data_IF_668803531051
#
_entry.id   IF_668803531051
#
_cell.length_a   1.000
_cell.length_b   1.000
_cell.length_c   1.000
_cell.angle_alpha   90.00
_cell.angle_beta   90.00
_cell.angle_gamma   90.00
#
_symmetry.space_group_name_H-M   'P 1'
#
loop_
_entity.id
_entity.type
_entity.pdbx_description
1 polymer ?
#
# COMPACT_ATOMS: atom_id res chain seq x y z
N UNK A 1 -14.81 10.18 16.52
CA UNK A 1 -15.85 9.84 17.28
C UNK A 1 -16.56 11.02 17.67
N UNK A 2 -17.97 11.08 18.91
CA UNK A 2 -18.69 12.17 19.17
C UNK A 2 -18.15 11.60 20.66
N UNK A 3 -18.10 10.58 21.17
CA UNK A 3 -17.19 9.95 22.66
C UNK A 3 -15.79 11.17 22.79
N UNK A 4 -14.93 10.89 21.58
CA UNK A 4 -13.53 11.22 21.56
C UNK A 4 -13.49 13.07 21.54
N UNK A 5 -14.44 13.48 21.14
CA UNK A 5 -14.97 14.79 21.14
C UNK A 5 -15.00 15.75 22.22
N UNK A 6 -15.77 14.71 22.88
CA UNK A 6 -15.66 15.08 24.67
C UNK A 6 -15.03 14.76 25.55
N UNK A 7 -14.48 14.12 25.16
CA UNK A 7 -13.21 13.84 26.30
C UNK A 7 -11.94 15.21 26.14
N UNK A 8 -12.07 15.28 24.67
CA UNK A 8 -11.30 16.55 24.76
C UNK A 8 -11.44 17.83 24.72
N UNK A 9 -12.37 17.79 24.63
CA UNK A 9 -13.14 18.96 25.44
C UNK A 9 -13.26 19.63 26.97
N UNK A 10 -13.98 17.99 27.39
CA UNK A 10 -14.57 18.21 28.70
C UNK A 10 -13.29 18.08 29.73
N UNK A 11 -12.68 16.85 29.40
CA UNK A 11 -11.06 16.21 30.25
C UNK A 11 -11.88 15.08 30.91
N UNK A 12 -11.01 13.78 31.31
CA UNK A 12 -11.25 12.72 31.89
C UNK A 12 -12.14 12.73 33.20
N UNK A 13 -11.73 13.79 33.56
CA UNK A 13 -12.67 14.02 35.32
C UNK A 13 -14.03 13.66 35.33
N UNK A 14 -15.06 13.99 33.88
CA UNK A 14 -16.25 13.59 34.32
C UNK A 14 -16.58 12.48 33.75
N UNK A 15 -15.98 10.93 33.63
CA UNK A 15 -16.04 10.44 32.89
C UNK A 15 -15.57 8.73 33.84
N UNK A 16 -15.85 7.64 33.58
CA UNK A 16 -15.77 6.42 34.05
C UNK A 16 -15.33 5.77 33.46
N UNK A 17 -14.55 4.75 33.62
CA UNK A 17 -14.09 3.46 32.56
C UNK A 17 -14.71 2.09 33.54
N UNK A 18 -16.04 1.08 33.31
CA UNK A 18 -15.77 0.36 33.76
C UNK A 18 -16.35 -0.91 33.18
N UNK A 19 -16.42 -2.31 33.34
CA UNK A 19 -16.05 -3.47 33.01
C UNK A 19 -17.75 -3.79 33.10
N UNK A 20 -18.60 -3.76 32.00
CA UNK A 20 -19.95 -4.30 32.16
C UNK A 20 -20.21 -5.85 32.42
N UNK A 21 -19.26 -6.45 31.21
CA UNK A 21 -19.31 -8.07 31.38
C UNK A 21 -18.06 -8.19 30.60
N UNK A 22 -17.64 -9.66 31.30
CA UNK A 22 -16.89 -10.09 30.07
C UNK A 22 -17.25 -11.48 29.07
N UNK A 23 -17.18 -11.66 28.08
CA UNK A 23 -18.10 -12.64 27.55
C UNK A 23 -17.23 -13.19 26.43
N UNK A 24 -17.09 -14.19 25.58
CA UNK A 24 -16.64 -14.72 24.60
C UNK A 24 -16.92 -14.09 23.16
N UNK A 25 -15.45 -14.48 22.50
CA UNK A 25 -15.56 -13.58 21.24
C UNK A 25 -16.21 -13.60 20.32
N UNK A 26 -16.72 -14.97 20.35
CA UNK A 26 -18.32 -14.96 19.17
C UNK A 26 -19.36 -14.15 19.60
N UNK A 27 -19.37 -14.17 20.92
CA UNK A 27 -21.13 -13.17 21.25
C UNK A 27 -20.87 -11.98 21.84
N UNK A 28 -19.47 -11.34 20.95
CA UNK A 28 -18.81 -9.64 21.58
C UNK A 28 -20.14 -8.74 21.03
N UNK A 29 -20.30 -9.23 19.89
CA UNK A 29 -21.98 -8.22 18.74
C UNK A 29 -23.08 -8.21 19.52
N UNK A 30 -23.43 -9.83 19.63
CA UNK A 30 -24.83 -9.42 20.53
C UNK A 30 -24.95 -9.27 21.75
N UNK A 31 -23.70 -9.28 22.46
CA UNK A 31 -23.84 -8.68 23.70
C UNK A 31 -23.72 -7.28 23.85
N UNK A 32 -22.93 -6.46 22.88
CA UNK A 32 -22.81 -5.23 22.52
C UNK A 32 -23.92 -4.43 22.02
N UNK A 33 -25.23 -5.17 21.21
CA UNK A 33 -25.88 -4.86 20.79
C UNK A 33 -27.03 -4.69 21.81
N UNK A 34 -27.13 -5.94 23.03
CA UNK A 34 -28.24 -5.84 24.03
C UNK A 34 -27.41 -4.77 24.85
N UNK A 35 -26.66 -3.86 25.27
CA UNK A 35 -26.00 -3.36 26.00
C UNK A 35 -26.30 -1.43 25.08
N UNK A 36 -26.70 -1.69 23.97
CA UNK A 36 -26.76 -0.07 23.45
C UNK A 36 -28.08 -0.31 23.23
N UNK A 37 -29.03 -1.08 23.52
CA UNK A 37 -30.20 -1.17 23.07
C UNK A 37 -31.11 -0.87 24.63
N UNK A 38 -30.44 -1.34 25.46
CA UNK A 38 -30.60 -1.32 27.40
C UNK A 38 -30.53 0.34 27.32
N UNK A 39 -29.37 0.68 27.29
CA UNK A 39 -28.59 2.14 27.87
C UNK A 39 -28.84 3.20 27.07
N UNK A 40 -29.17 2.55 25.59
CA UNK A 40 -29.15 4.09 24.35
C UNK A 40 -28.22 5.27 24.62
N UNK A 41 -27.13 4.90 25.03
CA UNK A 41 -26.13 5.52 25.00
C UNK A 41 -25.54 6.96 23.83
N UNK A 42 -25.98 8.16 24.41
CA UNK A 42 -26.38 9.36 23.90
C UNK A 42 -24.74 9.34 22.84
N UNK A 43 -23.57 9.07 23.29
CA UNK A 43 -22.21 9.56 22.58
C UNK A 43 -22.25 8.19 21.35
N UNK A 44 -23.51 7.23 20.92
CA UNK A 44 -22.79 6.01 20.09
C UNK A 44 -23.67 6.69 19.18
N UNK A 45 -23.07 6.94 17.80
CA UNK A 45 -23.87 7.33 16.90
C UNK A 45 -24.22 5.98 15.96
N UNK A 46 -23.67 4.83 16.34
CA UNK A 46 -24.29 3.65 15.48
C UNK A 46 -25.46 3.10 16.26
N UNK A 47 -26.65 2.57 15.63
CA UNK A 47 -27.74 2.40 16.58
C UNK A 47 -27.14 0.67 16.65
N UNK A 48 -26.66 0.06 15.90
CA UNK A 48 -26.70 -1.27 15.25
C UNK A 48 -25.16 -1.52 15.71
N UNK A 49 -24.47 -2.69 16.53
CA UNK A 49 -23.41 -2.92 16.81
C UNK A 49 -23.21 -3.93 15.54
N UNK A 50 -21.61 -4.05 15.50
CA UNK A 50 -20.94 -4.08 14.07
C UNK A 50 -19.55 -4.09 13.80
N UNK A 51 -19.16 -5.15 13.61
CA UNK A 51 -17.11 -5.37 12.94
C UNK A 51 -17.22 -4.72 11.83
N UNK A 52 -16.68 -4.14 11.35
CA UNK A 52 -15.65 -3.85 10.30
C UNK A 52 -14.68 -4.71 9.97
N UNK A 53 -14.09 -5.88 10.54
CA UNK A 53 -13.17 -6.90 10.75
C UNK A 53 -13.31 -7.08 9.18
N UNK A 54 -12.23 -7.70 8.29
CA UNK A 54 -12.62 -8.27 7.13
C UNK A 54 -13.76 -7.50 6.26
N UNK A 55 -14.37 -6.67 6.23
CA UNK A 55 -15.09 -5.57 5.55
C UNK A 55 -14.30 -5.12 4.04
N UNK A 56 -14.55 -5.15 3.30
CA UNK A 56 -14.26 -4.56 1.67
C UNK A 56 -15.62 -3.34 1.02
N UNK A 57 -14.56 -2.79 0.58
CA UNK A 57 -15.26 -1.70 -0.18
C UNK A 57 -15.76 -2.36 -1.72
N UNK A 58 -16.97 -2.46 -2.70
CA UNK A 58 -17.48 -2.49 -3.41
C UNK A 58 -16.34 -1.70 -4.51
N UNK A 59 -16.39 -2.02 -5.46
CA UNK A 59 -15.78 -2.26 -6.85
C UNK A 59 -16.09 -0.90 -7.58
N UNK A 60 -17.35 -0.29 -7.78
CA UNK A 60 -17.75 0.66 -7.64
C UNK A 60 -17.53 1.74 -6.39
N UNK A 61 -17.48 1.51 -5.10
CA UNK A 61 -17.12 2.70 -3.90
C UNK A 61 -15.84 3.04 -4.12
N UNK A 62 -14.79 1.84 -4.60
CA UNK A 62 -13.33 2.51 -4.94
C UNK A 62 -13.11 2.62 -6.23
N UNK A 63 -13.92 2.77 -7.01
CA UNK A 63 -13.88 3.76 -8.24
C UNK A 63 -14.45 4.96 -7.85
N UNK A 64 -15.52 5.59 -7.41
CA UNK A 64 -15.93 6.52 -6.90
C UNK A 64 -15.11 6.74 -6.12
N UNK A 65 -14.19 6.48 -5.36
CA UNK A 65 -12.84 6.78 -4.06
C UNK A 65 -11.79 7.33 -5.06
N UNK A 66 -11.63 6.83 -6.00
CA UNK A 66 -10.28 7.29 -7.12
C UNK A 66 -10.96 8.23 -8.38
N UNK A 67 -12.28 8.21 -8.52
CA UNK A 67 -12.54 9.23 -8.97
C UNK A 67 -12.75 10.60 -8.36
N UNK A 68 -12.67 11.08 -7.01
CA UNK A 68 -13.19 11.89 -6.34
C UNK A 68 -11.39 12.35 -6.09
N UNK A 69 -10.36 11.58 -5.60
CA UNK A 69 -8.89 11.85 -5.76
C UNK A 69 -8.39 12.71 -6.68
N UNK A 70 -9.10 11.74 -8.07
CA UNK A 70 -7.80 11.65 -10.07
C UNK A 70 -7.66 13.66 -9.65
N UNK A 71 -8.73 14.75 -9.08
CA UNK A 71 -8.59 16.25 -9.29
C UNK A 71 -8.45 16.88 -8.04
N UNK A 72 -8.20 16.20 -7.20
CA UNK A 72 -8.18 16.86 -5.33
C UNK A 72 -6.75 17.73 -5.43
N UNK A 73 -6.64 18.71 -5.74
CA UNK A 73 -5.14 19.17 -5.07
C UNK A 73 -5.18 19.71 -3.84
N UNK A 74 -4.05 19.37 -3.49
CA UNK A 74 -3.99 19.28 -2.34
C UNK A 74 -3.40 20.80 -1.63
N UNK A 75 -4.17 21.32 -0.59
CA UNK A 75 -3.52 22.95 0.04
C UNK A 75 -2.18 22.88 0.04
N UNK A 76 -1.71 24.30 0.16
CA UNK A 76 -0.25 24.92 0.34
C UNK A 76 0.23 24.19 1.68
N UNK A 77 -0.74 24.73 2.77
CA UNK A 77 -0.79 24.28 4.25
C UNK A 77 -0.24 23.16 4.14
N UNK A 78 -1.32 22.06 3.97
CA UNK A 78 -1.09 20.91 4.51
C UNK A 78 -0.06 20.21 3.40
N UNK A 79 0.50 20.46 2.05
CA UNK A 79 1.74 20.39 1.36
C UNK A 79 2.76 20.62 1.88
N UNK A 80 3.26 22.12 3.06
CA UNK A 80 3.66 22.14 3.49
C UNK A 80 4.44 21.78 4.76
N UNK A 81 2.92 20.61 5.62
CA UNK A 81 2.74 19.67 6.81
C UNK A 81 3.67 18.85 6.25
N UNK A 82 3.24 18.03 5.11
CA UNK A 82 4.02 16.97 4.38
C UNK A 82 5.47 17.17 4.34
N UNK A 83 5.84 17.78 3.87
CA UNK A 83 7.32 18.50 3.50
C UNK A 83 7.92 18.01 4.52
N UNK A 84 7.41 19.06 5.98
CA UNK A 84 8.30 19.18 7.50
C UNK A 84 8.47 17.84 7.50
N UNK A 85 7.25 17.40 7.37
CA UNK A 85 7.65 15.94 8.23
C UNK A 85 8.42 14.75 7.90
N UNK A 86 8.82 14.77 6.34
CA UNK A 86 9.07 14.48 5.43
C UNK A 86 11.12 14.49 5.82
N UNK A 87 11.08 16.02 6.07
CA UNK A 87 12.55 16.33 6.41
C UNK A 87 13.06 16.22 7.38
N UNK A 88 12.25 16.23 8.88
CA UNK A 88 12.13 15.71 9.95
C UNK A 88 12.25 14.16 10.01
N UNK A 89 12.34 13.18 9.23
CA UNK A 89 12.41 11.82 9.59
C UNK A 89 14.00 11.71 9.46
N UNK A 90 14.46 10.74 10.29
CA UNK A 90 15.62 9.95 10.74
C UNK A 90 16.17 9.48 9.24
N UNK A 91 17.90 9.85 9.21
CA UNK A 91 18.54 9.07 8.10
C UNK A 91 18.35 8.06 8.21
N UNK A 92 18.47 7.23 8.82
CA UNK A 92 18.35 5.61 9.56
C UNK A 92 16.90 5.22 8.59
N UNK A 93 15.74 6.30 9.18
CA UNK A 93 14.66 5.70 8.58
C UNK A 93 14.34 6.08 6.85
N UNK A 94 15.00 7.24 6.38
CA UNK A 94 15.31 7.34 4.98
C UNK A 94 16.06 6.42 3.97
N UNK A 95 16.68 5.39 5.01
CA UNK A 95 18.15 4.21 4.12
C UNK A 95 16.86 3.29 4.07
N UNK A 96 16.24 2.70 5.27
CA UNK A 96 15.50 1.92 5.66
C UNK A 96 14.50 1.84 3.93
N UNK A 97 14.07 3.09 3.97
CA UNK A 97 12.13 2.92 2.91
C UNK A 97 13.41 2.85 1.49
N UNK A 98 14.52 3.80 1.41
CA UNK A 98 15.02 3.16 0.05
C UNK A 98 15.53 2.21 -0.41
N UNK A 99 15.83 1.13 0.83
CA UNK A 99 15.87 -0.38 0.70
C UNK A 99 14.83 -1.23 0.09
N UNK A 100 13.43 -0.96 0.94
CA UNK A 100 12.46 -1.22 0.44
C UNK A 100 11.87 -0.92 -0.56
N UNK A 101 12.20 -0.12 -1.12
CA UNK A 101 11.68 0.43 -2.60
C UNK A 101 12.53 0.10 -3.12
N UNK A 102 13.38 -0.02 -3.12
CA UNK A 102 14.30 -1.37 -4.13
C UNK A 102 14.04 -2.53 -3.97
N UNK A 103 14.33 -3.10 -3.34
CA UNK A 103 13.37 -4.62 -3.56
C UNK A 103 12.21 -4.58 -3.90
N UNK A 104 11.25 -3.67 -3.37
CA UNK A 104 9.71 -3.86 -4.11
C UNK A 104 9.52 -3.59 -5.82
N UNK A 105 10.66 -2.87 -6.00
CA UNK A 105 10.54 -2.50 -7.82
C UNK A 105 11.53 -3.81 -8.48
N UNK A 106 12.26 -4.33 -7.37
CA UNK A 106 12.72 -5.90 -8.44
C UNK A 106 11.70 -6.65 -8.57
N UNK A 107 10.68 -6.48 -7.21
CA UNK A 107 9.86 -8.00 -7.20
C UNK A 107 8.61 -7.64 -8.05
N UNK A 108 7.90 -6.81 -7.55
CA UNK A 108 6.35 -6.84 -7.86
C UNK A 108 5.74 -5.77 -9.12
N UNK A 109 6.67 -5.08 -9.80
CA UNK A 109 6.27 -3.87 -11.34
C UNK A 109 7.09 -4.17 -12.56
N UNK A 110 7.88 -5.17 -12.68
CA UNK A 110 8.28 -5.93 -14.35
C UNK A 110 7.36 -6.29 -14.87
N UNK A 111 7.87 -5.84 -16.17
CA UNK A 111 7.63 -6.69 -17.80
C UNK A 111 8.27 -7.82 -17.52
N UNK A 112 7.78 -9.04 -17.34
CA UNK A 112 9.03 -10.22 -18.07
C UNK A 112 9.23 -9.57 -19.20
N UNK A 113 10.77 -10.22 -19.06
CA UNK A 113 11.45 -10.38 -20.28
C UNK A 113 11.98 -11.95 -20.16
N UNK A 114 12.55 -12.19 -21.66
CA UNK A 114 13.24 -13.48 -21.87
C UNK A 114 14.36 -13.00 -22.55
N UNK A 115 15.75 -13.66 -21.59
CA UNK A 115 17.63 -13.37 -22.12
C UNK A 115 17.77 -14.60 -22.79
N UNK A 116 17.95 -14.81 -24.07
CA UNK A 116 18.82 -15.92 -24.43
C UNK A 116 20.14 -15.89 -24.69
N UNK A 117 21.28 -16.37 -24.40
CA UNK A 117 22.54 -16.68 -24.73
C UNK A 117 22.14 -17.18 -26.15
N UNK A 118 22.70 -16.45 -27.17
CA UNK A 118 23.24 -17.09 -28.52
C UNK A 118 24.54 -17.90 -28.50
N UNK A 119 25.06 -17.93 -27.56
CA UNK A 119 26.34 -19.23 -27.90
C UNK A 119 25.79 -20.36 -27.38
N UNK A 120 25.13 -20.20 -25.73
CA UNK A 120 24.70 -21.50 -25.38
C UNK A 120 23.66 -22.20 -25.59
N UNK A 121 22.62 -21.10 -26.31
CA UNK A 121 21.19 -21.39 -26.26
C UNK A 121 20.50 -21.41 -25.15
N UNK A 122 20.59 -21.31 -23.82
CA UNK A 122 20.39 -21.24 -22.63
C UNK A 122 19.20 -20.00 -22.69
N UNK A 123 18.57 -20.29 -22.66
CA UNK A 123 16.89 -19.36 -22.10
C UNK A 123 16.91 -19.02 -20.13
N UNK A 124 16.89 -17.64 -20.22
CA UNK A 124 16.67 -17.02 -18.59
C UNK A 124 15.45 -16.23 -18.50
N UNK A 125 14.60 -16.75 -17.76
CA UNK A 125 13.45 -15.79 -17.68
C UNK A 125 13.57 -14.64 -16.75
N UNK A 126 13.40 -13.22 -16.65
CA UNK A 126 13.35 -12.19 -15.59
C UNK A 126 11.93 -12.01 -15.48
N UNK A 127 11.28 -11.82 -14.40
CA UNK A 127 10.37 -10.95 -14.27
C UNK A 127 10.42 -9.20 -14.58
N UNK A 128 11.44 -8.86 -14.19
CA UNK A 128 11.76 -7.17 -14.91
C UNK A 128 13.06 -7.59 -15.29
N UNK A 129 13.09 -6.19 -16.32
CA UNK A 129 14.18 -5.45 -16.91
C UNK A 129 15.49 -5.33 -15.50
N UNK A 130 14.98 -4.29 -14.38
CA UNK A 130 15.73 -3.87 -13.29
C UNK A 130 16.63 -5.44 -12.82
N UNK A 131 15.51 -6.74 -13.03
CA UNK A 131 16.54 -7.52 -12.28
C UNK A 131 17.31 -8.48 -12.61
N UNK A 132 17.31 -8.75 -14.60
CA UNK A 132 18.22 -9.15 -15.27
C UNK A 132 19.29 -7.88 -15.69
N UNK A 133 19.09 -6.88 -15.42
CA UNK A 133 20.02 -5.88 -15.35
C UNK A 133 21.16 -6.57 -14.16
N UNK A 134 20.57 -6.18 -12.72
CA UNK A 134 21.46 -6.78 -11.96
C UNK A 134 22.23 -8.24 -11.97
N UNK A 135 21.40 -9.11 -12.73
CA UNK A 135 21.86 -10.08 -12.98
C UNK A 135 23.08 -10.33 -13.99
N UNK A 136 22.91 -9.77 -14.83
CA UNK A 136 23.66 -9.72 -16.08
C UNK A 136 25.13 -8.26 -15.89
N UNK A 137 24.75 -7.66 -14.51
CA UNK A 137 25.71 -7.01 -14.70
C UNK A 137 25.60 -5.53 -15.31
N UNK A 138 24.35 -5.52 -15.77
CA UNK A 138 24.08 -4.10 -17.15
C UNK A 138 23.75 -2.88 -15.92
N UNK A 139 23.73 -2.11 -16.64
CA UNK A 139 22.69 -0.83 -16.24
C UNK A 139 21.32 -1.38 -16.94
N UNK A 140 20.06 -0.83 -16.38
CA UNK A 140 19.16 -0.76 -16.76
C UNK A 140 18.38 -0.31 -18.18
N UNK A 141 19.14 0.80 -18.07
CA UNK A 141 19.20 1.61 -19.77
C UNK A 141 19.70 1.29 -20.87
N UNK A 142 21.19 0.08 -20.69
CA UNK A 142 21.64 -0.68 -21.53
C UNK A 142 20.44 -1.55 -22.06
N UNK A 143 19.80 -2.48 -21.07
CA UNK A 143 18.81 -3.57 -21.67
C UNK A 143 17.58 -2.91 -22.77
N UNK A 144 17.06 -1.90 -22.19
CA UNK A 144 16.01 -0.97 -22.76
C UNK A 144 16.74 -0.18 -23.63
N UNK A 145 17.60 -0.19 -24.59
CA UNK A 145 18.13 0.47 -25.50
C UNK A 145 18.18 -1.00 -26.57
N UNK A 146 18.74 -2.07 -25.96
CA UNK A 146 18.79 -3.51 -26.80
C UNK A 146 17.71 -3.81 -27.05
N UNK A 147 16.34 -3.78 -26.00
CA UNK A 147 15.01 -4.04 -26.34
C UNK A 147 14.76 -3.24 -27.75
N UNK A 148 15.04 -1.57 -27.75
CA UNK A 148 14.32 -1.01 -28.65
C UNK A 148 15.30 -1.18 -29.54
N UNK A 149 16.21 -1.45 -29.78
CA UNK A 149 17.28 -1.79 -31.13
C UNK A 149 17.40 -2.89 -31.63
N UNK A 150 16.81 -4.18 -31.00
CA UNK A 150 17.43 -5.35 -31.78
C UNK A 150 18.42 -5.80 -31.21
N UNK A 151 19.20 -4.77 -31.10
CA UNK A 151 20.79 -5.81 -30.91
C UNK A 151 20.81 -6.59 -30.19
N UNK A 152 21.96 -7.40 -29.84
CA UNK A 152 22.67 -8.31 -28.95
C UNK A 152 23.33 -7.32 -28.06
N UNK A 153 22.65 -7.91 -26.78
CA UNK A 153 23.75 -6.93 -25.41
C UNK A 153 24.95 -7.94 -24.99
N UNK A 154 25.77 -7.27 -24.97
CA UNK A 154 27.13 -7.85 -25.12
C UNK A 154 28.02 -9.06 -26.40
N UNK A 155 27.43 -8.55 -27.07
CA UNK A 155 27.28 -9.27 -28.62
C UNK A 155 27.11 -11.03 -28.22
N UNK A 156 26.86 -11.35 -27.12
CA UNK A 156 26.18 -12.36 -26.59
C UNK A 156 24.61 -12.94 -26.41
N UNK A 157 24.42 -12.01 -25.69
CA UNK A 157 22.19 -11.87 -25.48
C UNK A 157 21.25 -11.52 -26.47
N UNK A 158 20.61 -12.08 -26.81
CA UNK A 158 19.08 -11.72 -27.13
C UNK A 158 18.19 -11.51 -25.90
N UNK A 159 17.25 -10.37 -26.01
CA UNK A 159 16.12 -9.94 -24.61
C UNK A 159 15.10 -10.02 -25.62
N UNK A 160 14.32 -10.18 -25.22
CA UNK A 160 13.00 -9.75 -25.79
C UNK A 160 11.60 -9.89 -24.56
N UNK A 161 10.45 -9.11 -24.54
CA UNK A 161 9.83 -8.77 -23.59
C UNK A 161 8.52 -10.26 -23.95
N UNK A 162 8.18 -10.51 -22.96
CA UNK A 162 7.01 -12.42 -22.99
C UNK A 162 6.05 -11.41 -23.02
N UNK A 163 5.47 -10.38 -22.30
CA UNK A 163 4.48 -10.25 -22.98
C UNK A 163 4.23 -8.76 -23.90
N UNK A 164 3.87 -8.69 -25.10
CA UNK A 164 3.54 -7.53 -26.12
C UNK A 164 1.42 -7.59 -25.50
N UNK A 165 1.03 -6.82 -24.59
CA UNK A 165 -0.48 -6.76 -24.28
C UNK A 165 -0.48 -5.72 -22.56
N UNK A 166 -0.19 -4.43 -23.78
CA UNK A 166 -0.78 -3.40 -23.36
C UNK A 166 -0.94 -2.45 -24.84
#
# INVERSE_FOLDING_TARGET
MLINKALLKYGYSGFMLDILEFCDKDEVIVREQYYLDLFKPEYNILKKAGSSLGFTHSFETKAKMREARLNYIVSEETRAKIRANNLNRSEEFKEIERVRLREFNLTTKGVPIEVINVLTNEKTIYLSIRQAASKLGVVHTSIRRVLESKKLLKAIYRISYLSKDK
#
